data_IF_101535417557
#
_entry.id   IF_101535417557
#
_cell.length_a   1.000
_cell.length_b   1.000
_cell.length_c   1.000
_cell.angle_alpha   90.00
_cell.angle_beta   90.00
_cell.angle_gamma   90.00
#
_symmetry.space_group_name_H-M   'P 1'
#
loop_
_entity.id
_entity.type
_entity.pdbx_description
1 polymer ?
#
# COMPACT_ATOMS: atom_id res chain seq x y z
N UNK A 1 -6.89 10.20 13.77
CA UNK A 1 -8.23 9.89 13.08
C UNK A 1 -8.09 10.41 11.52
N UNK A 2 -7.56 11.02 11.36
CA UNK A 2 -7.41 11.46 9.66
C UNK A 2 -6.28 10.68 9.13
N UNK A 3 -5.72 10.47 9.66
CA UNK A 3 -4.33 9.24 9.25
C UNK A 3 -4.98 8.31 8.31
N UNK A 4 -5.59 7.41 9.97
CA UNK A 4 -6.29 6.25 9.36
C UNK A 4 -7.27 6.35 8.32
N UNK A 5 -7.92 7.40 8.30
CA UNK A 5 -9.02 7.59 7.43
C UNK A 5 -8.59 7.78 6.06
N UNK A 6 -7.62 8.28 5.77
CA UNK A 6 -6.84 8.06 4.76
C UNK A 6 -6.30 6.30 3.93
N UNK A 7 -6.42 5.75 5.14
CA UNK A 7 -5.87 4.48 5.07
C UNK A 7 -7.02 3.63 4.15
N UNK A 8 -8.35 3.81 5.09
CA UNK A 8 -9.42 3.21 5.02
C UNK A 8 -10.27 3.71 2.98
N UNK A 9 -9.74 4.86 2.85
CA UNK A 9 -10.40 5.55 1.94
C UNK A 9 -9.65 4.97 0.39
N UNK A 10 -7.71 5.13 0.79
CA UNK A 10 -7.35 4.70 -0.40
C UNK A 10 -7.00 3.03 -0.64
N UNK A 11 -7.43 2.24 0.36
CA UNK A 11 -7.63 0.55 0.22
C UNK A 11 -8.16 0.13 -1.06
N UNK A 12 -9.14 0.21 -0.48
CA UNK A 12 -10.69 -0.02 -1.91
C UNK A 12 -10.29 0.45 -3.16
N UNK A 13 -9.33 1.96 -2.73
CA UNK A 13 -9.39 2.51 -4.13
C UNK A 13 -8.44 1.54 -5.44
N UNK A 14 -7.42 0.96 -4.34
CA UNK A 14 -6.52 0.36 -5.07
C UNK A 14 -7.09 -1.04 -6.03
N UNK A 15 -8.00 -1.28 -5.66
CA UNK A 15 -8.95 -2.83 -6.16
C UNK A 15 -9.49 -2.46 -7.64
N UNK A 16 -9.40 -0.50 -8.12
CA UNK A 16 -10.47 -0.07 -8.98
C UNK A 16 -9.87 -0.94 -10.20
N UNK A 17 -8.67 -0.92 -10.23
CA UNK A 17 -8.34 -1.56 -11.89
C UNK A 17 -9.00 -3.07 -12.13
N UNK A 18 -9.09 -4.08 -11.39
CA UNK A 18 -10.30 -5.11 -11.24
C UNK A 18 -11.56 -4.98 -11.80
N UNK A 19 -11.86 -3.51 -11.61
CA UNK A 19 -13.32 -3.52 -11.80
C UNK A 19 -13.96 -2.50 -12.98
N UNK A 20 -12.86 -1.81 -13.39
CA UNK A 20 -12.84 -0.82 -14.72
C UNK A 20 -13.29 -1.46 -15.92
N UNK A 21 -13.91 -1.05 -17.00
CA UNK A 21 -14.86 -1.60 -17.70
C UNK A 21 -15.72 -3.00 -17.02
N UNK A 22 -15.66 -3.07 -16.07
CA UNK A 22 -16.49 -4.41 -15.76
C UNK A 22 -17.96 -4.23 -14.60
N UNK A 23 -17.92 -3.47 -14.32
CA UNK A 23 -18.67 -2.93 -13.22
C UNK A 23 -19.00 -1.71 -13.85
N UNK A 24 -20.96 -1.53 -13.23
CA UNK A 24 -21.32 -0.44 -13.17
C UNK A 24 -21.22 0.50 -11.93
N UNK A 25 -20.81 1.62 -12.00
CA UNK A 25 -20.44 2.62 -10.70
C UNK A 25 -21.13 2.58 -9.64
N UNK A 26 -22.83 2.27 -9.53
CA UNK A 26 -23.42 2.31 -8.60
C UNK A 26 -23.31 1.15 -7.55
N UNK A 27 -22.90 -0.19 -8.08
CA UNK A 27 -22.63 -1.45 -8.26
C UNK A 27 -21.41 -1.85 -7.39
N UNK A 28 -20.04 -0.68 -8.02
CA UNK A 28 -18.66 -0.08 -7.27
C UNK A 28 -19.13 0.46 -5.78
N UNK A 29 -20.05 1.54 -6.22
CA UNK A 29 -20.21 2.23 -4.74
C UNK A 29 -20.67 1.28 -3.50
N UNK A 30 -21.52 0.61 -3.66
CA UNK A 30 -21.88 -0.31 -2.43
C UNK A 30 -20.66 -1.42 -2.10
N UNK A 31 -20.45 -1.78 -3.13
CA UNK A 31 -19.25 -2.93 -3.35
C UNK A 31 -18.04 -1.91 -2.26
N UNK A 32 -17.66 -0.81 -2.40
CA UNK A 32 -16.62 -0.10 -2.10
C UNK A 32 -16.86 0.21 0.02
N UNK A 33 -18.16 0.36 -0.12
CA UNK A 33 -18.91 0.16 1.40
C UNK A 33 -18.94 -0.58 1.95
N UNK A 34 -19.58 -1.96 1.70
CA UNK A 34 -19.39 -2.91 2.40
C UNK A 34 -18.16 -3.51 2.41
N UNK A 35 -16.97 -3.87 1.37
CA UNK A 35 -15.70 -4.06 1.63
C UNK A 35 -14.99 -3.60 2.14
N UNK A 36 -14.82 -2.04 2.55
CA UNK A 36 -14.40 -0.97 3.86
C UNK A 36 -14.82 -2.04 5.10
N UNK A 37 -16.19 -1.98 5.41
CA UNK A 37 -16.74 -2.20 6.60
C UNK A 37 -16.50 -3.91 7.18
N UNK A 38 -16.67 -4.72 6.28
CA UNK A 38 -16.62 -5.83 6.06
C UNK A 38 -15.10 -6.58 6.25
N UNK A 39 -14.23 -6.40 5.88
CA UNK A 39 -13.02 -6.44 5.14
C UNK A 39 -12.32 -5.67 5.44
N UNK A 40 -11.96 -4.58 5.74
CA UNK A 40 -10.76 -3.67 5.66
C UNK A 40 -10.97 -3.48 7.38
N UNK A 41 -11.90 -2.93 7.49
CA UNK A 41 -12.31 -2.49 9.00
C UNK A 41 -11.54 -3.54 10.21
N UNK A 42 -12.24 -5.02 9.81
CA UNK A 42 -11.80 -6.02 10.97
C UNK A 42 -10.21 -6.13 10.87
N UNK A 43 -9.28 -6.50 9.62
CA UNK A 43 -8.37 -6.31 9.32
C UNK A 43 -7.06 -5.29 9.69
N UNK A 44 -7.67 -4.36 10.21
CA UNK A 44 -6.73 -2.79 10.41
C UNK A 44 -6.88 -3.41 11.78
N UNK A 45 -7.81 -3.82 12.67
CA UNK A 45 -7.86 -3.90 13.95
C UNK A 45 -7.63 -5.28 13.95
N UNK A 46 -7.48 -5.77 13.51
CA UNK A 46 -6.57 -7.42 14.07
C UNK A 46 -5.37 -7.36 13.75
N UNK A 47 -4.65 -6.39 12.96
CA UNK A 47 -3.08 -6.21 12.67
C UNK A 47 -2.70 -4.78 13.49
N UNK A 48 -3.22 -3.94 13.33
CA UNK A 48 -2.88 -2.50 14.09
C UNK A 48 -3.36 -2.14 15.48
N UNK A 49 -4.63 -2.53 15.94
CA UNK A 49 -4.86 -2.09 17.40
C UNK A 49 -3.95 -3.54 18.42
N UNK A 50 -3.71 -2.76 19.38
CA UNK A 50 -2.98 -3.48 20.23
C UNK A 50 -3.86 -4.93 21.20
N UNK A 51 -4.98 -4.83 20.82
CA UNK A 51 -5.82 -5.76 20.93
C UNK A 51 -6.57 -7.09 20.24
N UNK A 52 -5.73 -6.54 18.81
CA UNK A 52 -5.66 -7.29 17.64
C UNK A 52 -5.14 -8.57 17.96
N UNK A 53 -5.66 -9.71 17.53
CA UNK A 53 -4.86 -10.74 17.40
C UNK A 53 -3.98 -10.95 17.03
N UNK A 54 -3.65 -10.51 15.16
CA UNK A 54 -2.74 -10.53 14.90
C UNK A 54 -1.31 -9.65 15.28
N UNK A 55 -1.67 -8.58 15.79
CA UNK A 55 -0.80 -7.62 16.89
C UNK A 55 -0.15 -9.00 17.98
N UNK A 56 -1.34 -9.27 18.88
CA UNK A 56 -0.68 -10.16 19.82
C UNK A 56 0.27 -11.16 18.81
N UNK A 57 0.01 -12.19 17.83
CA UNK A 57 1.14 -12.92 17.44
C UNK A 57 2.23 -12.05 16.80
N UNK A 58 2.58 -10.90 17.12
CA UNK A 58 3.93 -10.19 16.80
C UNK A 58 3.83 -10.06 14.99
N UNK A 59 2.55 -10.00 14.35
CA UNK A 59 2.41 -9.44 12.77
C UNK A 59 3.15 -8.27 12.78
N UNK A 60 3.81 -7.98 11.85
CA UNK A 60 4.80 -6.70 11.49
C UNK A 60 4.09 -6.12 10.46
N UNK A 61 3.57 -4.83 10.69
CA UNK A 61 2.66 -4.17 9.50
C UNK A 61 2.71 -2.87 9.61
N UNK A 62 4.38 -1.95 8.69
CA UNK A 62 4.58 -0.72 8.99
C UNK A 62 3.32 0.19 8.60
N UNK A 63 3.15 -0.25 7.25
CA UNK A 63 2.67 1.18 6.67
C UNK A 63 1.21 0.97 6.05
N UNK A 64 0.80 -0.95 6.13
CA UNK A 64 -0.32 -1.26 5.62
C UNK A 64 -0.06 -2.51 4.45
N UNK A 65 1.56 -3.17 4.57
CA UNK A 65 1.61 -4.32 3.69
C UNK A 65 0.80 -5.29 3.64
N UNK A 66 -0.10 -5.49 4.81
CA UNK A 66 -1.01 -6.27 4.78
C UNK A 66 -2.30 -6.19 5.02
N UNK A 67 -2.91 -5.01 5.87
CA UNK A 67 -3.46 -4.12 5.53
C UNK A 67 -4.72 -3.60 4.43
N UNK A 68 -3.20 -2.90 3.56
CA UNK A 68 -4.03 -2.31 2.26
C UNK A 68 -3.56 -3.32 1.38
N UNK A 69 -2.00 -3.41 1.31
CA UNK A 69 -1.99 -3.91 -0.47
C UNK A 69 -1.90 -5.72 -0.10
N UNK A 70 -1.75 -5.74 0.91
CA UNK A 70 -2.44 -7.60 0.53
C UNK A 70 -3.61 -7.82 0.54
N UNK A 71 -4.72 -7.26 0.86
CA UNK A 71 -5.70 -7.24 1.12
C UNK A 71 -6.39 -6.72 -0.08
N UNK A 72 -6.36 -5.63 -0.98
CA UNK A 72 -6.62 -5.31 -2.22
C UNK A 72 -6.42 -5.77 -3.10
N UNK A 73 -5.08 -6.47 -3.24
CA UNK A 73 -4.39 -7.69 -4.05
C UNK A 73 -4.85 -9.11 -4.25
N UNK A 74 -5.16 -9.57 -3.49
CA UNK A 74 -6.25 -10.44 -2.89
C UNK A 74 -7.68 -10.28 -3.18
N UNK A 75 -8.12 -9.63 -3.37
CA UNK A 75 -9.28 -8.77 -3.13
C UNK A 75 -9.68 -8.71 -5.14
N UNK A 76 -8.58 -8.08 -5.51
CA UNK A 76 -8.53 -7.28 -6.97
C UNK A 76 -8.48 -9.29 -7.83
N UNK A 77 -7.81 -9.81 -7.37
CA UNK A 77 -7.26 -11.16 -7.68
C UNK A 77 -8.85 -12.02 -7.51
N UNK A 78 -9.77 -12.18 -6.99
CA UNK A 78 -10.97 -12.73 -6.68
C UNK A 78 -11.49 -12.17 -7.80
N UNK A 79 -11.80 -10.34 -7.21
CA UNK A 79 -12.61 -10.00 -8.65
C UNK A 79 -12.26 -10.68 -10.03
N UNK A 80 -11.57 -10.81 -10.54
CA UNK A 80 -10.69 -10.91 -11.81
C UNK A 80 -11.47 -12.45 -11.86
N UNK A 81 -11.77 -13.32 -11.15
CA UNK A 81 -11.66 -14.68 -11.10
C UNK A 81 -13.39 -14.83 -11.02
N UNK A 82 -14.14 -13.76 -10.73
CA UNK A 82 -15.45 -13.82 -10.87
C UNK A 82 -15.95 -12.76 -12.42
N UNK A 83 -15.26 -11.72 -12.61
CA UNK A 83 -16.12 -11.08 -13.47
C UNK A 83 -15.09 -11.02 -15.07
N UNK A 84 -14.06 -12.10 -15.07
CA UNK A 84 -13.31 -12.39 -16.07
C UNK A 84 -12.90 -11.73 -16.85
N UNK A 85 -12.24 -12.08 -18.30
CA UNK A 85 -11.29 -10.80 -18.55
C UNK A 85 -12.24 -9.63 -19.53
N UNK A 86 -11.68 -8.50 -19.56
CA UNK A 86 -11.82 -7.00 -20.10
C UNK A 86 -12.69 -7.29 -21.21
N UNK A 87 -13.59 -6.17 -21.61
CA UNK A 87 -14.05 -6.34 -22.78
C UNK A 87 -12.87 -5.63 -23.89
N UNK A 88 -13.08 -6.57 -25.22
CA UNK A 88 -12.15 -6.56 -25.86
C UNK A 88 -10.71 -7.27 -25.98
N UNK A 89 -10.80 -8.27 -24.87
CA UNK A 89 -9.35 -8.90 -24.74
C UNK A 89 -9.60 -9.92 -25.44
N UNK A 90 -8.18 -10.71 -26.01
CA UNK A 90 -7.36 -10.39 -26.14
C UNK A 90 -7.06 -9.58 -27.93
N UNK A 91 -8.33 -9.31 -28.05
CA UNK A 91 -8.54 -9.15 -29.70
C UNK A 91 -7.95 -7.61 -30.13
N UNK A 92 -8.09 -6.68 -29.15
CA UNK A 92 -8.27 -5.04 -29.28
C UNK A 92 -7.40 -4.75 -28.32
N UNK A 93 -6.65 -3.74 -29.09
CA UNK A 93 -5.27 -2.99 -28.93
C UNK A 93 -5.93 -2.35 -27.14
N UNK A 94 -5.26 -3.04 -26.03
CA UNK A 94 -5.62 -1.90 -24.41
C UNK A 94 -4.60 -0.71 -24.67
N UNK A 95 -5.05 0.51 -25.60
CA UNK A 95 -4.01 1.40 -25.19
C UNK A 95 -4.22 2.21 -24.13
N UNK A 96 -3.40 3.06 -23.48
CA UNK A 96 -4.02 3.68 -22.67
C UNK A 96 -4.87 4.78 -23.10
N UNK A 97 -5.83 5.53 -22.10
CA UNK A 97 -6.81 6.47 -22.37
C UNK A 97 -6.24 7.47 -22.20
N UNK A 98 -5.83 8.18 -20.81
CA UNK A 98 -4.73 8.83 -20.83
C UNK A 98 -3.82 9.16 -20.21
N UNK A 99 -2.82 9.26 -21.02
CA UNK A 99 -1.22 9.24 -20.33
C UNK A 99 -0.48 10.24 -19.68
N UNK A 100 -1.16 11.66 -19.86
CA UNK A 100 -1.02 12.82 -18.57
C UNK A 100 -1.72 12.75 -17.66
N UNK A 101 -2.59 12.12 -17.83
CA UNK A 101 -3.66 11.55 -16.17
C UNK A 101 -3.01 11.16 -15.25
N UNK A 102 -2.41 9.46 -16.09
CA UNK A 102 -2.00 8.57 -15.51
C UNK A 102 -0.62 9.03 -14.45
N UNK A 103 0.18 9.77 -15.51
CA UNK A 103 1.48 10.94 -15.11
C UNK A 103 0.67 11.97 -13.74
N UNK A 104 0.38 12.45 -14.06
CA UNK A 104 -0.79 13.29 -12.80
C UNK A 104 -0.74 12.54 -11.98
N UNK A 105 -1.62 12.06 -11.63
CA UNK A 105 -1.91 10.65 -10.44
C UNK A 105 -0.77 9.92 -9.84
N UNK A 106 0.41 9.18 -11.19
CA UNK A 106 0.88 9.14 -10.38
C UNK A 106 2.19 9.64 -9.18
N UNK A 107 1.94 11.13 -9.93
CA UNK A 107 3.25 12.18 -9.54
C UNK A 107 2.31 12.65 -7.80
N UNK A 108 0.80 12.75 -8.21
CA UNK A 108 0.07 12.62 -6.91
C UNK A 108 0.60 11.58 -5.36
N UNK A 109 0.44 10.37 -6.11
CA UNK A 109 0.50 9.55 -5.62
C UNK A 109 1.85 9.29 -4.65
N UNK A 110 3.27 9.94 -5.51
CA UNK A 110 4.29 9.82 -4.88
C UNK A 110 4.52 10.86 -3.95
N UNK A 111 3.75 11.96 -4.33
CA UNK A 111 4.11 12.83 -3.36
C UNK A 111 3.22 12.07 -1.95
N UNK A 112 2.58 11.74 -2.32
CA UNK A 112 1.34 11.12 -0.92
C UNK A 112 1.63 10.37 0.05
N UNK A 113 2.67 9.47 -0.80
CA UNK A 113 3.36 8.45 -0.06
C UNK A 113 4.34 8.70 1.21
N UNK A 114 5.00 9.94 0.99
CA UNK A 114 6.08 10.35 1.82
C UNK A 114 5.09 10.61 3.19
N UNK A 115 3.56 11.12 3.14
CA UNK A 115 2.67 10.86 4.11
C UNK A 115 2.67 10.05 5.02
N UNK A 116 2.49 8.40 4.13
CA UNK A 116 1.86 7.81 4.13
C UNK A 116 3.10 6.69 4.97
N UNK A 117 4.22 6.96 3.97
CA UNK A 117 6.01 6.10 4.80
C UNK A 117 5.80 6.86 6.35
N UNK A 118 6.16 8.19 6.01
CA UNK A 118 7.05 8.87 7.24
C UNK A 118 5.97 9.31 8.42
N UNK A 119 4.65 9.36 8.21
CA UNK A 119 3.74 9.55 8.59
C UNK A 119 3.34 7.76 9.91
N UNK A 120 3.73 6.84 8.97
CA UNK A 120 3.31 5.92 9.78
C UNK A 120 4.37 5.37 11.25
N UNK A 121 5.41 5.87 10.36
CA UNK A 121 6.97 5.61 11.23
C UNK A 121 6.60 6.43 12.73
N UNK A 122 6.01 7.95 13.01
CA UNK A 122 5.52 8.66 14.21
C UNK A 122 4.48 8.09 14.92
N UNK A 123 3.47 7.35 13.84
CA UNK A 123 2.07 6.86 14.59
C UNK A 123 2.14 5.65 15.32
N UNK A 124 3.73 4.51 14.77
CA UNK A 124 3.73 3.61 15.26
C UNK A 124 4.76 3.70 16.63
N UNK A 125 5.57 4.56 17.18
CA UNK A 125 6.90 4.36 17.56
C UNK A 125 6.47 5.54 18.98
N UNK A 126 6.16 5.27 19.76
CA UNK A 126 5.94 5.86 21.19
C UNK A 126 7.19 6.42 21.55
N UNK A 127 8.37 6.86 21.06
CA UNK A 127 9.72 7.31 21.49
C UNK A 127 10.12 8.88 20.33
N UNK A 128 10.01 9.87 21.43
CA UNK A 128 10.23 11.05 19.88
C UNK A 128 11.69 10.92 19.20
N UNK A 129 12.48 10.55 19.91
CA UNK A 129 13.71 10.50 19.01
C UNK A 129 13.78 9.49 17.90
N UNK A 130 13.64 8.04 18.45
CA UNK A 130 13.33 6.74 17.04
C UNK A 130 12.54 6.96 16.22
N UNK A 131 11.15 7.56 16.24
CA UNK A 131 10.41 8.18 15.42
C UNK A 131 11.09 9.22 14.19
N UNK A 132 11.78 10.07 14.73
CA UNK A 132 12.21 11.29 14.20
C UNK A 132 13.32 10.00 12.88
N UNK A 133 14.11 9.17 13.69
CA UNK A 133 15.10 8.82 12.50
C UNK A 133 14.10 7.81 11.75
N UNK A 134 13.17 6.90 12.23
CA UNK A 134 12.53 6.39 11.11
C UNK A 134 11.67 6.74 9.99
N UNK A 135 11.31 8.17 10.66
CA UNK A 135 10.57 8.66 9.50
C UNK A 135 11.39 9.79 8.29
N UNK A 136 12.24 9.88 8.88
CA UNK A 136 13.57 10.28 7.98
C UNK A 136 14.09 9.30 7.09
N UNK A 137 14.08 8.11 7.51
CA UNK A 137 14.58 6.95 6.94
C UNK A 137 13.48 6.30 5.65
N UNK A 138 12.09 6.77 6.38
CA UNK A 138 10.99 5.99 5.44
C UNK A 138 10.76 7.15 4.36
N UNK A 139 11.01 8.37 4.79
CA UNK A 139 11.31 9.15 3.38
C UNK A 139 11.77 9.03 2.14
N UNK A 140 13.11 9.37 2.69
CA UNK A 140 14.61 9.13 2.13
C UNK A 140 14.34 7.86 1.19
N UNK A 141 13.95 6.68 1.86
CA UNK A 141 13.62 5.14 0.92
C UNK A 141 12.68 5.05 -0.04
N UNK A 142 11.32 6.10 0.27
CA UNK A 142 10.12 6.40 -0.56
C UNK A 142 10.65 7.08 -1.87
N UNK A 143 11.74 7.97 -1.71
CA UNK A 143 12.14 8.69 -2.70
C UNK A 143 13.38 7.82 -3.48
N UNK A 144 13.82 7.40 -3.48
CA UNK A 144 14.76 6.81 -3.78
C UNK A 144 13.54 5.32 -4.78
N UNK A 145 12.51 4.83 -4.24
CA UNK A 145 11.89 3.54 -4.58
C UNK A 145 11.07 4.33 -5.48
N UNK A 146 10.50 5.35 -4.97
CA UNK A 146 9.70 6.27 -6.33
C UNK A 146 9.67 6.62 -7.70
N UNK A 147 12.16 7.33 -7.56
CA UNK A 147 12.45 7.36 -8.63
C UNK A 147 12.64 6.12 -9.25
N UNK A 148 13.17 4.87 -9.20
CA UNK A 148 13.15 3.67 -9.98
C UNK A 148 11.87 3.17 -10.31
N UNK A 149 10.45 3.30 -9.71
CA UNK A 149 9.42 2.98 -10.46
C UNK A 149 8.98 4.06 -11.81
N UNK A 150 9.57 4.86 -11.96
CA UNK A 150 9.12 5.94 -12.65
C UNK A 150 10.50 5.65 -13.90
N UNK A 151 11.01 4.74 -14.50
CA UNK A 151 11.61 4.18 -15.38
C UNK A 151 11.06 4.97 -16.69
N UNK A 152 11.10 5.70 -17.61
CA UNK A 152 10.52 6.23 -18.42
C UNK A 152 10.77 5.49 -20.07
N UNK A 153 10.81 4.23 -19.18
CA UNK A 153 10.39 2.77 -20.06
C UNK A 153 9.33 2.25 -20.16
N UNK A 154 8.61 2.98 -20.32
CA UNK A 154 6.93 2.39 -20.65
C UNK A 154 6.97 1.13 -21.31
N UNK A 155 6.84 -0.10 -21.45
CA UNK A 155 6.95 -0.91 -22.47
C UNK A 155 5.44 -0.85 -22.41
N UNK A 156 4.74 -1.34 -24.12
CA UNK A 156 3.42 -1.35 -23.95
C UNK A 156 2.59 -2.75 -23.12
N UNK A 157 1.98 -2.47 -22.51
CA UNK A 157 1.31 -3.72 -21.32
C UNK A 157 1.86 -3.39 -19.93
N UNK A 158 2.46 -2.43 -19.92
CA UNK A 158 3.07 -2.98 -18.45
C UNK A 158 2.36 -1.62 -17.39
N UNK A 159 0.87 -1.17 -17.79
CA UNK A 159 0.25 -0.27 -16.72
C UNK A 159 -0.20 -0.85 -15.97
N UNK A 160 -0.82 -2.09 -15.74
CA UNK A 160 -1.22 -2.87 -14.71
C UNK A 160 -0.67 -2.98 -13.54
N UNK A 161 0.69 -3.02 -12.88
CA UNK A 161 1.46 -3.05 -11.98
C UNK A 161 2.45 -1.51 -11.70
N UNK A 162 1.60 -0.84 -11.47
CA UNK A 162 2.14 0.43 -10.60
C UNK A 162 1.45 0.05 -9.14
N UNK A 163 1.92 -1.10 -9.18
CA UNK A 163 1.84 -1.50 -7.33
C UNK A 163 3.71 -0.43 -6.93
N UNK A 164 3.13 0.53 -6.19
CA UNK A 164 4.15 1.08 -5.31
C UNK A 164 4.56 0.48 -4.69
N UNK A 165 5.13 -0.45 -4.55
CA UNK A 165 6.08 -1.40 -3.59
C UNK A 165 6.40 -0.65 -2.74
N UNK A 166 5.52 -0.27 -1.50
CA UNK A 166 6.36 0.08 -0.33
C UNK A 166 6.99 -0.82 0.86
N UNK A 167 8.60 -1.42 -0.17
CA UNK A 167 9.07 -1.79 0.98
C UNK A 167 9.08 -1.28 2.16
N UNK A 168 8.92 -2.10 3.18
CA UNK A 168 9.18 -2.37 4.26
C UNK A 168 10.66 -2.26 4.44
N UNK A 169 11.56 -1.29 4.92
CA UNK A 169 13.21 -1.55 5.52
C UNK A 169 13.38 -3.10 6.07
N UNK A 170 13.48 -3.73 4.98
CA UNK A 170 14.36 -5.34 5.42
C UNK A 170 15.31 -4.72 6.44
N UNK A 171 14.96 -5.33 7.58
CA UNK A 171 15.73 -5.77 8.91
C UNK A 171 16.96 -5.72 8.75
N UNK A 172 17.90 -4.31 8.30
CA UNK A 172 19.08 -4.81 8.59
C UNK A 172 19.89 -5.47 10.10
N UNK A 173 19.88 -6.61 10.04
CA UNK A 173 20.34 -6.94 11.33
C UNK A 173 21.56 -5.94 12.09
N UNK A 174 20.96 -5.41 12.72
CA UNK A 174 21.61 -4.34 13.83
C UNK A 174 22.79 -5.57 14.83
N UNK A 175 24.09 -5.66 14.09
CA UNK A 175 24.91 -6.22 15.01
C UNK A 175 24.83 -5.34 16.22
N UNK A 176 24.36 -6.59 17.24
CA UNK A 176 24.10 -6.40 18.72
C UNK A 176 25.81 -6.04 19.10
N UNK A 177 25.88 -4.80 19.66
CA UNK A 177 27.65 -4.58 20.72
C UNK A 177 27.26 -5.75 21.36
N UNK A 178 28.31 -6.48 21.64
CA UNK A 178 28.55 -7.17 22.77
C UNK A 178 29.13 -6.22 23.59
N UNK A 179 28.23 -6.41 24.80
CA UNK A 179 28.86 -5.72 26.00
C UNK A 179 29.76 -6.86 26.86
N UNK A 180 30.82 -6.14 26.66
CA UNK A 180 32.16 -7.62 27.31
C UNK A 180 32.18 -6.69 28.68
N UNK A 181 31.42 -7.05 29.88
CA UNK A 181 31.75 -6.68 31.04
C UNK A 181 33.32 -7.15 31.69
N UNK A 182 34.11 -6.58 31.87
CA UNK A 182 35.28 -6.35 32.15
C UNK A 182 35.10 -6.59 33.80
N UNK A 183 35.51 -7.71 34.36
CA UNK A 183 35.96 -7.37 35.69
C UNK A 183 37.04 -7.30 36.26
N UNK A 184 36.97 -6.15 37.48
CA UNK A 184 38.23 -5.94 38.11
C UNK A 184 37.36 -5.10 39.21
#
# INVERSE_FOLDING_TARGET
MAFQMMFAIITPALIIGAFAERMKFGAFAIFTQLWTTLVYDPLAHWVWMTEGWLFKKGALDFAGGTVVHLSSGISALAFLMFLGKRHGYPTERMAPHNLPLTLLGAGLLWFGWFGFNAGSAIVGVNTSDAAGGLAGLAFATTTIAGRKSFPFRMKPGAISSITVSGAAPSRTTAATPSCTFGSK
#
